data_IF_634380197255
#
_entry.id   IF_634380197255
#
_cell.length_a   1.000
_cell.length_b   1.000
_cell.length_c   1.000
_cell.angle_alpha   90.00
_cell.angle_beta   90.00
_cell.angle_gamma   90.00
#
_symmetry.space_group_name_H-M   'P 1'
#
loop_
_entity.id
_entity.type
_entity.pdbx_description
1 polymer ?
#
# COMPACT_ATOMS: atom_id res chain seq x y z
N UNK A 1 2.93 -20.48 -15.46
CA UNK A 1 4.36 -20.56 -15.69
C UNK A 1 4.50 -19.97 -14.40
N UNK A 2 5.62 -20.02 -13.63
CA UNK A 2 5.70 -19.57 -12.60
C UNK A 2 6.72 -18.37 -12.50
N UNK A 3 6.68 -17.25 -11.99
CA UNK A 3 7.40 -16.22 -12.09
C UNK A 3 9.01 -16.35 -11.30
N UNK A 4 9.83 -16.87 -11.80
CA UNK A 4 11.30 -16.97 -11.45
C UNK A 4 11.72 -15.59 -11.46
N UNK A 5 11.76 -15.24 -10.01
CA UNK A 5 12.28 -13.98 -9.69
C UNK A 5 13.89 -13.61 -10.44
N UNK A 6 14.20 -12.95 -11.05
CA UNK A 6 15.32 -12.86 -11.02
C UNK A 6 16.58 -12.47 -9.87
N UNK A 7 17.43 -13.48 -9.48
CA UNK A 7 18.22 -13.27 -7.86
C UNK A 7 18.40 -11.80 -8.12
N UNK A 8 18.24 -11.04 -6.89
CA UNK A 8 18.40 -9.86 -6.91
C UNK A 8 19.68 -9.73 -6.65
N UNK A 9 20.80 -10.13 -6.14
CA UNK A 9 22.27 -10.52 -6.56
C UNK A 9 22.38 -9.72 -7.99
N UNK A 10 21.78 -10.20 -8.90
CA UNK A 10 21.94 -9.85 -10.86
C UNK A 10 21.56 -8.35 -10.82
N UNK A 11 20.69 -7.81 -10.05
CA UNK A 11 19.87 -6.87 -9.75
C UNK A 11 21.07 -5.47 -10.04
N UNK A 12 22.00 -5.79 -8.94
CA UNK A 12 23.14 -4.92 -8.09
C UNK A 12 24.64 -5.43 -8.83
N UNK A 13 24.66 -6.48 -9.62
CA UNK A 13 26.16 -6.77 -10.23
C UNK A 13 25.97 -6.53 -11.40
N UNK A 14 24.92 -6.56 -12.37
CA UNK A 14 25.17 -6.50 -13.72
C UNK A 14 25.16 -5.19 -14.32
N UNK A 15 26.39 -5.12 -15.28
CA UNK A 15 26.76 -3.39 -15.71
C UNK A 15 25.74 -2.68 -16.13
N UNK A 16 24.36 -2.61 -16.36
CA UNK A 16 23.37 -1.96 -17.08
C UNK A 16 22.60 -1.64 -15.73
N UNK A 17 22.40 -1.98 -14.92
CA UNK A 17 21.30 -1.82 -13.81
C UNK A 17 21.40 -0.89 -12.79
N UNK A 18 22.76 -0.22 -12.53
CA UNK A 18 22.65 1.02 -11.37
C UNK A 18 22.93 1.97 -12.60
N UNK A 19 22.23 2.60 -12.60
CA UNK A 19 22.35 4.21 -13.62
C UNK A 19 22.86 5.54 -12.75
N UNK A 20 22.36 5.85 -11.23
CA UNK A 20 22.83 6.48 -10.49
C UNK A 20 22.51 6.24 -9.03
N UNK A 21 22.84 6.48 -7.90
CA UNK A 21 22.78 6.78 -6.87
C UNK A 21 22.85 8.14 -6.72
N UNK A 22 21.63 8.14 -6.22
CA UNK A 22 20.91 9.75 -5.86
C UNK A 22 20.56 9.96 -4.38
N UNK A 23 20.74 11.15 -3.84
CA UNK A 23 20.28 11.05 -2.58
C UNK A 23 18.97 11.93 -2.32
N UNK A 24 17.89 11.28 -1.80
CA UNK A 24 16.80 12.22 -1.41
C UNK A 24 16.83 12.56 0.43
N UNK A 25 16.43 13.82 0.82
CA UNK A 25 17.12 14.16 1.82
C UNK A 25 17.95 13.44 2.47
N UNK A 26 19.28 13.69 2.31
CA UNK A 26 20.52 12.96 2.93
C UNK A 26 20.57 11.61 2.71
N UNK A 27 19.45 10.92 2.07
CA UNK A 27 19.82 9.42 2.49
C UNK A 27 20.02 8.69 0.80
N UNK A 28 20.96 7.64 0.30
CA UNK A 28 20.98 7.24 -0.55
C UNK A 28 20.44 6.27 -0.98
N UNK A 29 19.39 6.71 -2.27
CA UNK A 29 18.85 6.02 -2.85
C UNK A 29 19.45 4.98 -4.03
N UNK A 30 19.36 4.28 -4.19
CA UNK A 30 19.43 3.26 -5.27
C UNK A 30 18.25 3.15 -6.51
N UNK A 31 18.37 4.18 -6.79
CA UNK A 31 17.73 4.22 -8.56
C UNK A 31 18.02 3.26 -9.72
N UNK A 32 17.72 2.18 -9.69
CA UNK A 32 17.89 1.39 -11.24
C UNK A 32 16.61 1.11 -12.00
N UNK A 33 16.90 1.38 -13.42
CA UNK A 33 16.29 1.58 -14.18
C UNK A 33 15.75 0.20 -15.29
N UNK A 34 15.24 -1.40 -14.82
CA UNK A 34 14.61 -2.07 -15.43
C UNK A 34 13.81 -1.54 -16.37
N UNK A 35 13.85 -2.12 -17.53
CA UNK A 35 12.45 -2.48 -18.35
C UNK A 35 11.94 -3.60 -17.77
N UNK A 36 10.39 -2.59 -17.87
CA UNK A 36 9.43 -3.70 -17.01
C UNK A 36 9.16 -4.55 -18.35
N UNK A 37 9.05 -6.18 -18.38
CA UNK A 37 8.67 -7.17 -19.16
C UNK A 37 7.24 -7.04 -19.20
N UNK A 38 6.31 -6.46 -18.38
CA UNK A 38 4.80 -6.45 -18.09
C UNK A 38 4.98 -5.88 -17.04
N UNK A 39 3.36 -5.15 -16.54
CA UNK A 39 3.09 -4.80 -15.88
C UNK A 39 1.51 -4.66 -14.64
N UNK A 40 0.71 -5.79 -15.60
CA UNK A 40 0.10 -6.64 -14.74
C UNK A 40 0.47 -8.19 -14.58
N UNK A 41 0.56 -8.25 -12.81
CA UNK A 41 0.60 -9.76 -12.65
C UNK A 41 -0.70 -9.93 -11.55
N UNK A 42 -1.00 -11.46 -12.46
CA UNK A 42 -2.21 -11.82 -11.45
C UNK A 42 -2.34 -11.85 -10.04
N UNK A 43 -3.18 -11.59 -9.47
CA UNK A 43 -3.33 -11.79 -8.15
C UNK A 43 -3.15 -12.95 -7.62
N UNK A 44 -2.14 -12.89 -6.66
CA UNK A 44 -1.92 -14.30 -5.85
C UNK A 44 -2.26 -14.60 -4.47
N UNK A 45 -2.58 -15.92 -2.91
CA UNK A 45 -2.35 -15.57 -2.09
C UNK A 45 -3.22 -14.73 -0.74
N UNK A 46 -2.85 -13.79 -0.36
CA UNK A 46 -3.61 -13.30 0.65
C UNK A 46 -4.20 -12.02 -0.06
N UNK A 47 -4.10 -11.37 -1.58
CA UNK A 47 -4.23 -10.20 -2.36
C UNK A 47 -4.95 -10.98 -3.13
N UNK A 48 -5.41 -12.08 -3.38
CA UNK A 48 -6.22 -12.90 -4.54
C UNK A 48 -7.77 -13.52 -3.61
N UNK A 49 -7.92 -13.83 -2.63
CA UNK A 49 -8.07 -14.25 -1.78
C UNK A 49 -9.32 -13.54 -1.36
N UNK A 50 -10.54 -13.35 -2.02
CA UNK A 50 -11.93 -12.48 -1.37
C UNK A 50 -11.75 -11.14 -1.49
N UNK A 51 -10.28 -10.67 -1.51
CA UNK A 51 -10.61 -9.71 -1.88
C UNK A 51 -10.91 -8.69 -3.22
N UNK A 52 -11.24 -10.11 -3.85
CA UNK A 52 -11.65 -9.58 -5.32
C UNK A 52 -10.52 -9.14 -6.51
N UNK A 53 -9.28 -8.69 -5.81
CA UNK A 53 -8.58 -8.36 -6.99
C UNK A 53 -7.84 -9.42 -8.01
N UNK A 54 -8.01 -8.93 -9.21
CA UNK A 54 -7.30 -9.55 -10.23
C UNK A 54 -6.06 -9.62 -10.43
N UNK A 55 -5.69 -8.41 -10.36
CA UNK A 55 -4.02 -7.90 -10.76
C UNK A 55 -3.64 -6.98 -9.67
N UNK A 56 -2.54 -6.95 -9.98
CA UNK A 56 -1.31 -6.04 -8.85
C UNK A 56 -0.41 -5.19 -10.22
N UNK A 57 -0.72 -4.16 -9.99
CA UNK A 57 0.40 -3.40 -10.94
C UNK A 57 1.61 -2.77 -9.66
N UNK A 58 2.38 -3.21 -9.83
CA UNK A 58 3.65 -2.39 -9.04
C UNK A 58 4.40 -1.70 -10.53
N UNK A 59 4.85 -0.31 -10.32
CA UNK A 59 5.48 0.63 -11.08
C UNK A 59 6.86 0.44 -10.41
N UNK A 60 7.04 0.42 -9.27
CA UNK A 60 8.02 0.67 -8.06
C UNK A 60 8.29 -0.94 -7.48
N UNK A 61 9.49 -1.14 -7.01
CA UNK A 61 9.83 -2.22 -6.00
C UNK A 61 11.02 -1.03 -4.89
N UNK A 62 10.60 -1.73 -4.00
CA UNK A 62 11.35 -1.19 -2.67
C UNK A 62 10.01 -0.17 -1.58
N UNK A 63 10.56 0.53 -0.90
CA UNK A 63 9.51 1.38 -0.18
C UNK A 63 10.84 2.39 0.72
N UNK A 64 10.72 3.82 1.01
CA UNK A 64 11.49 4.28 1.61
C UNK A 64 10.38 4.85 2.89
N UNK A 65 9.55 4.11 3.06
CA UNK A 65 8.59 4.72 4.85
C UNK A 65 9.54 3.98 5.87
N UNK A 66 9.64 2.30 5.92
CA UNK A 66 11.05 2.23 6.57
C UNK A 66 9.80 1.13 7.29
N UNK A 67 8.69 0.91 7.12
CA UNK A 67 7.69 0.86 8.18
C UNK A 67 8.28 -0.58 8.80
N UNK A 68 8.52 -0.65 10.25
CA UNK A 68 8.60 -1.88 11.08
C UNK A 68 7.85 -3.17 11.26
N UNK A 69 6.42 -2.69 11.08
CA UNK A 69 5.79 -4.06 10.98
C UNK A 69 5.56 -4.53 9.59
N UNK A 70 6.14 -4.34 8.28
CA UNK A 70 5.98 -4.12 7.10
C UNK A 70 6.10 -5.95 6.47
N UNK A 71 5.09 -6.21 5.95
CA UNK A 71 5.32 -8.16 5.25
C UNK A 71 6.38 -8.12 4.26
N UNK A 72 6.43 -6.98 3.43
CA UNK A 72 6.93 -6.87 2.19
C UNK A 72 8.53 -7.56 2.13
N UNK A 73 9.43 -7.12 3.24
CA UNK A 73 10.59 -7.89 3.44
C UNK A 73 10.45 -9.37 3.28
N UNK A 74 9.45 -9.86 3.91
CA UNK A 74 9.63 -11.22 4.31
C UNK A 74 8.66 -11.91 3.00
N UNK A 75 8.16 -11.38 1.86
CA UNK A 75 7.16 -11.93 0.83
C UNK A 75 8.48 -12.60 -0.17
N UNK A 76 7.32 -13.23 -0.92
CA UNK A 76 8.19 -14.02 -1.65
C UNK A 76 9.25 -13.78 -2.70
N UNK A 77 8.96 -12.50 -3.05
CA UNK A 77 10.10 -11.03 -4.10
C UNK A 77 11.39 -10.91 -2.94
N UNK A 78 11.43 -11.26 -1.64
CA UNK A 78 12.26 -10.57 -1.05
C UNK A 78 13.00 -11.39 0.17
N UNK A 79 12.01 -11.97 0.36
CA UNK A 79 12.59 -13.03 1.54
C UNK A 79 14.12 -14.05 1.74
N UNK A 80 14.82 -13.55 0.25
CA UNK A 80 15.88 -14.53 -0.10
C UNK A 80 17.02 -13.37 -0.15
N UNK A 81 16.72 -12.16 -0.24
CA UNK A 81 17.69 -10.96 -0.41
C UNK A 81 17.87 -9.89 0.29
N UNK A 82 19.34 -9.62 0.37
CA UNK A 82 19.87 -8.62 1.40
C UNK A 82 19.42 -7.67 0.96
N UNK A 83 18.34 -7.16 0.07
CA UNK A 83 17.21 -5.90 -0.05
C UNK A 83 16.27 -6.14 0.96
N UNK A 84 15.56 -7.24 0.97
CA UNK A 84 14.63 -7.46 1.77
C UNK A 84 14.65 -7.38 3.74
N UNK A 85 16.17 -8.21 3.90
CA UNK A 85 17.00 -8.18 5.08
C UNK A 85 16.95 -7.36 5.97
N UNK A 86 18.42 -6.23 5.01
CA UNK A 86 19.22 -5.53 5.59
C UNK A 86 19.40 -4.22 5.35
N UNK A 87 18.80 -3.99 4.19
CA UNK A 87 18.57 -2.78 3.41
C UNK A 87 17.19 -1.83 3.18
N UNK A 88 16.27 -2.68 3.76
CA UNK A 88 14.60 -2.23 3.51
C UNK A 88 14.72 -1.09 4.33
N UNK A 89 13.50 -0.04 3.45
CA UNK A 89 13.79 1.58 4.28
C UNK A 89 14.82 1.96 3.31
N UNK A 90 15.81 1.97 2.31
CA UNK A 90 16.75 2.49 2.05
C UNK A 90 16.68 2.50 0.74
N UNK A 91 15.98 2.28 -0.19
CA UNK A 91 16.06 1.77 -1.42
C UNK A 91 14.86 1.87 -2.33
N UNK A 92 14.60 2.35 -3.45
CA UNK A 92 13.48 1.94 -4.58
C UNK A 92 14.07 2.12 -5.87
N UNK A 93 13.38 0.92 -6.83
CA UNK A 93 13.53 1.18 -8.12
C UNK A 93 12.29 1.32 -8.78
N UNK A 94 12.71 2.12 -9.74
CA UNK A 94 11.48 2.53 -10.94
C UNK A 94 11.79 1.59 -12.14
N UNK A 95 10.67 1.63 -12.58
CA UNK A 95 10.37 0.96 -14.39
C UNK A 95 9.89 1.72 -15.46
N UNK A 96 11.02 2.78 -15.64
CA UNK A 96 10.33 3.92 -16.37
C UNK A 96 9.60 3.27 -18.06
N UNK A 97 9.74 2.52 -18.40
CA UNK A 97 9.00 1.85 -19.19
C UNK A 97 7.62 1.36 -18.55
N UNK A 98 7.64 1.21 -17.80
CA UNK A 98 6.19 0.43 -17.20
C UNK A 98 4.88 1.03 -17.80
N UNK A 99 4.49 2.41 -17.99
CA UNK A 99 3.35 2.74 -18.41
C UNK A 99 2.93 2.41 -19.80
N UNK A 100 4.18 2.27 -20.73
CA UNK A 100 3.91 1.60 -21.81
C UNK A 100 3.68 0.28 -21.98
N UNK A 101 4.25 -0.75 -20.69
CA UNK A 101 3.92 -1.90 -20.82
C UNK A 101 2.36 -2.19 -20.53
N UNK A 102 1.90 -1.15 -19.46
CA UNK A 102 0.81 -1.41 -18.71
C UNK A 102 -0.53 -0.91 -19.92
N UNK A 103 -0.20 0.22 -21.02
CA UNK A 103 -1.21 0.47 -22.25
C UNK A 103 -1.11 -0.73 -23.18
N UNK A 104 -0.46 -1.52 -23.10
CA UNK A 104 0.00 -2.86 -23.83
C UNK A 104 -1.28 -3.80 -23.45
N UNK A 105 -0.95 -3.99 -21.93
CA UNK A 105 -1.53 -5.08 -21.43
C UNK A 105 -3.17 -4.47 -21.19
N UNK A 106 -3.26 -3.69 -21.39
CA UNK A 106 -4.76 -2.92 -20.74
C UNK A 106 -5.60 -2.72 -22.51
N UNK A 107 -4.82 -2.55 -23.66
CA UNK A 107 -5.89 -2.94 -24.52
C UNK A 107 -5.90 -4.16 -24.98
N UNK A 108 -5.01 -4.69 -24.54
CA UNK A 108 -5.05 -6.32 -24.66
C UNK A 108 -6.51 -6.83 -23.84
N UNK A 109 -6.45 -6.52 -22.63
CA UNK A 109 -7.88 -6.79 -22.13
C UNK A 109 -8.85 -6.50 -22.68
N UNK A 110 -8.74 -4.98 -23.80
CA UNK A 110 -9.89 -4.40 -23.66
C UNK A 110 -10.65 -5.02 -25.34
N UNK A 111 -9.32 -5.64 -25.90
CA UNK A 111 -9.70 -6.65 -27.35
C UNK A 111 -10.35 -7.62 -27.13
N UNK A 112 -10.25 -7.91 -25.81
CA UNK A 112 -11.11 -9.21 -25.52
C UNK A 112 -12.38 -9.19 -24.68
N UNK A 113 -13.02 -7.81 -24.77
CA UNK A 113 -13.96 -7.08 -23.71
C UNK A 113 -14.12 -7.41 -22.34
N UNK A 114 -13.08 -7.60 -21.81
CA UNK A 114 -12.84 -7.96 -20.70
C UNK A 114 -12.50 -7.15 -19.24
N UNK A 115 -11.77 -6.15 -20.40
CA UNK A 115 -11.04 -4.64 -19.27
C UNK A 115 -12.54 -4.20 -17.90
N UNK A 116 -13.63 -4.20 -18.49
CA UNK A 116 -14.60 -3.79 -17.94
C UNK A 116 -15.06 -4.35 -16.43
N UNK A 117 -14.56 -5.81 -16.40
CA UNK A 117 -14.33 -7.00 -15.41
C UNK A 117 -13.41 -7.09 -14.83
N UNK A 118 -12.29 -5.76 -14.52
CA UNK A 118 -10.76 -6.44 -14.44
C UNK A 118 -11.15 -5.65 -13.27
N UNK A 119 -10.69 -6.20 -11.93
CA UNK A 119 -9.98 -5.33 -10.71
C UNK A 119 -8.33 -5.01 -10.91
N UNK A 120 -8.04 -4.10 -10.04
CA UNK A 120 -6.92 -4.20 -10.32
C UNK A 120 -6.02 -3.18 -8.58
N UNK A 121 -5.50 -3.47 -8.11
CA UNK A 121 -5.06 -2.78 -7.26
C UNK A 121 -3.38 -2.33 -7.54
N UNK A 122 -3.43 -0.96 -7.53
CA UNK A 122 -2.06 -0.14 -7.48
C UNK A 122 -1.08 -0.43 -6.81
N UNK A 123 0.03 -0.94 -6.65
CA UNK A 123 0.94 -1.50 -5.64
C UNK A 123 0.44 -2.34 -4.31
N UNK A 124 1.31 -3.89 -4.26
CA UNK A 124 1.09 -4.48 -3.68
C UNK A 124 2.76 -4.67 -2.71
N UNK A 125 3.50 -4.84 -2.92
CA UNK A 125 5.07 -4.67 -2.65
C UNK A 125 5.78 -3.49 -2.30
N UNK A 126 5.15 -2.48 -2.51
CA UNK A 126 5.94 -0.90 -2.41
C UNK A 126 4.30 0.03 -2.17
N UNK A 127 4.92 1.58 -2.17
CA UNK A 127 4.12 2.03 -2.26
C UNK A 127 3.95 2.95 -3.12
N UNK A 128 2.37 3.10 -3.86
CA UNK A 128 2.62 3.62 -5.15
C UNK A 128 3.30 5.26 -5.27
N UNK A 129 3.26 5.58 -3.98
CA UNK A 129 3.24 7.48 -3.84
C UNK A 129 4.56 7.77 -3.30
N UNK A 130 5.92 6.53 -3.69
CA UNK A 130 7.16 7.17 -2.86
C UNK A 130 7.60 8.56 -2.45
N UNK A 131 8.32 9.00 -1.37
CA UNK A 131 8.95 10.28 -1.19
C UNK A 131 9.46 10.74 -2.65
N UNK A 132 10.51 9.82 -3.47
CA UNK A 132 10.85 10.64 -4.70
C UNK A 132 9.60 10.41 -6.11
N UNK A 133 8.04 10.32 -6.08
CA UNK A 133 7.31 10.17 -6.72
C UNK A 133 7.09 11.86 -7.54
N UNK A 134 7.33 13.26 -6.87
CA UNK A 134 7.41 13.86 -7.81
C UNK A 134 8.28 14.66 -8.19
N UNK A 135 9.31 14.02 -8.28
CA UNK A 135 10.59 13.75 -9.74
C UNK A 135 10.52 12.92 -10.76
N UNK A 136 10.15 11.61 -10.38
CA UNK A 136 9.95 10.87 -10.97
C UNK A 136 8.50 10.78 -11.89
N UNK A 137 7.25 10.93 -11.94
CA UNK A 137 5.94 11.54 -12.02
C UNK A 137 5.37 9.69 -12.67
N UNK A 138 6.22 8.55 -12.44
CA UNK A 138 6.07 7.37 -12.85
C UNK A 138 4.62 6.79 -12.52
N UNK A 139 3.98 7.02 -11.04
CA UNK A 139 2.86 6.51 -10.78
C UNK A 139 1.83 7.76 -11.31
N UNK A 140 1.94 8.79 -11.84
CA UNK A 140 1.10 10.07 -12.31
C UNK A 140 1.07 9.39 -14.19
N UNK A 141 2.03 9.00 -14.82
CA UNK A 141 2.04 8.22 -15.85
C UNK A 141 1.21 6.95 -16.21
N UNK A 142 1.23 6.42 -14.88
CA UNK A 142 0.56 5.07 -14.69
C UNK A 142 -0.85 5.02 -14.39
N UNK A 143 -1.72 6.04 -13.76
CA UNK A 143 -2.62 7.01 -13.31
C UNK A 143 -3.38 7.04 -14.48
N UNK A 144 -2.95 7.70 -15.93
CA UNK A 144 -2.82 8.48 -16.97
C UNK A 144 -2.92 7.13 -17.67
N UNK A 145 -2.56 6.16 -17.50
CA UNK A 145 -2.54 4.89 -18.57
C UNK A 145 -4.36 4.03 -18.36
N UNK A 146 -4.23 4.08 -16.57
CA UNK A 146 -5.44 3.71 -16.09
C UNK A 146 -6.81 4.23 -16.39
N UNK A 147 -6.34 5.42 -16.49
CA UNK A 147 -7.88 6.51 -16.86
C UNK A 147 -8.09 6.11 -18.39
N UNK A 148 -7.00 6.15 -19.13
CA UNK A 148 -7.62 6.23 -20.46
C UNK A 148 -8.20 4.62 -21.08
N UNK A 149 -7.58 3.65 -20.11
CA UNK A 149 -8.02 2.28 -20.20
C UNK A 149 -9.10 1.56 -18.69
N UNK A 150 -9.78 2.30 -18.01
CA UNK A 150 -10.61 2.09 -16.46
C UNK A 150 -10.97 0.72 -16.99
N UNK A 151 -9.97 -0.06 -15.65
CA UNK A 151 -10.60 -1.33 -15.09
C UNK A 151 -11.90 -0.88 -14.47
N UNK A 152 -12.87 -2.11 -14.16
CA UNK A 152 -13.76 -2.14 -13.29
C UNK A 152 -13.26 -1.74 -12.17
N UNK A 153 -12.87 -1.97 -11.38
CA UNK A 153 -11.92 -1.13 -10.35
C UNK A 153 -10.79 -1.20 -10.46
N UNK A 154 -10.17 0.07 -9.32
CA UNK A 154 -8.45 0.58 -9.12
C UNK A 154 -8.99 0.79 -8.09
N UNK A 155 -7.98 -0.01 -7.03
CA UNK A 155 -7.62 -0.21 -5.79
C UNK A 155 -6.49 0.44 -5.22
N UNK A 156 -6.08 1.78 -4.45
CA UNK A 156 -5.23 2.21 -4.13
C UNK A 156 -4.60 2.40 -2.56
N UNK A 157 -3.48 1.66 -2.33
CA UNK A 157 -3.58 1.92 -0.71
C UNK A 157 -2.18 2.53 -0.72
N UNK A 158 -2.06 3.67 -0.03
CA UNK A 158 -1.03 4.36 0.55
C UNK A 158 -0.43 5.18 2.08
N UNK A 159 0.23 5.69 2.37
CA UNK A 159 0.17 6.43 3.13
C UNK A 159 0.83 7.81 2.76
N UNK A 160 1.02 8.21 1.74
CA UNK A 160 1.87 9.37 1.11
C UNK A 160 1.08 10.47 0.74
N UNK A 161 1.11 11.91 1.52
CA UNK A 161 0.59 12.97 0.88
C UNK A 161 0.53 13.21 -0.46
N UNK A 162 1.43 12.64 -1.61
CA UNK A 162 1.64 13.20 -2.81
C UNK A 162 0.50 12.20 -3.40
N UNK A 163 -0.52 11.56 -3.04
CA UNK A 163 -1.82 11.33 -3.76
C UNK A 163 -2.81 12.40 -4.53
N UNK A 164 -2.28 13.24 -3.60
CA UNK A 164 -3.30 14.67 -3.42
C UNK A 164 -3.12 15.73 -5.03
N UNK A 165 -1.90 14.87 -5.45
CA UNK A 165 -1.19 15.39 -6.84
C UNK A 165 -1.90 14.72 -7.97
N UNK A 166 -3.09 13.50 -7.66
CA UNK A 166 -3.50 13.20 -8.59
C UNK A 166 -4.97 13.05 -8.17
N UNK A 167 -5.12 14.04 -8.04
CA UNK A 167 -7.02 14.34 -7.40
C UNK A 167 -7.79 14.62 -8.94
N UNK A 168 -6.80 15.57 -9.91
CA UNK A 168 -7.27 15.58 -11.04
C UNK A 168 -7.37 14.29 -11.94
N UNK A 169 -6.81 13.51 -12.03
CA UNK A 169 -6.88 12.03 -12.68
C UNK A 169 -7.62 11.10 -11.83
N UNK A 170 -7.88 11.21 -10.71
CA UNK A 170 -8.46 10.14 -9.98
C UNK A 170 -10.17 10.98 -9.98
N UNK A 171 -10.73 12.03 -10.06
CA UNK A 171 -11.45 12.57 -10.02
C UNK A 171 -12.60 12.12 -11.43
N UNK A 172 -11.79 11.89 -12.60
CA UNK A 172 -12.10 11.32 -14.04
C UNK A 172 -12.86 10.60 -13.79
N UNK A 173 -12.35 9.05 -12.91
CA UNK A 173 -12.05 7.70 -12.63
C UNK A 173 -13.05 7.69 -11.39
N UNK A 174 -13.49 8.68 -10.54
CA UNK A 174 -13.98 8.44 -9.13
C UNK A 174 -15.21 7.47 -9.07
N UNK A 175 -16.07 6.97 -9.97
CA UNK A 175 -16.83 6.18 -10.04
C UNK A 175 -16.30 4.27 -10.25
N UNK A 176 -14.97 4.66 -10.00
CA UNK A 176 -14.17 3.23 -10.26
C UNK A 176 -13.01 3.02 -9.53
N UNK A 177 -12.55 4.01 -8.78
CA UNK A 177 -11.05 4.11 -8.05
C UNK A 177 -11.70 4.06 -6.55
N UNK A 178 -11.26 3.11 -5.62
CA UNK A 178 -10.84 3.59 -4.09
C UNK A 178 -9.86 3.94 -3.12
N UNK A 179 -9.50 5.15 -2.87
CA UNK A 179 -8.06 5.38 -2.30
C UNK A 179 -8.37 4.90 -0.56
N UNK A 180 -7.66 4.51 -0.47
CA UNK A 180 -7.24 3.64 1.23
C UNK A 180 -5.82 4.05 1.84
N UNK A 181 -6.12 5.33 2.65
CA UNK A 181 -5.14 5.55 3.40
C UNK A 181 -4.45 5.03 4.77
N UNK A 182 -3.17 4.71 4.52
CA UNK A 182 -3.20 3.69 5.67
C UNK A 182 -2.67 4.55 7.53
N UNK A 183 -3.73 4.67 8.35
CA UNK A 183 -3.69 5.04 9.56
C UNK A 183 -3.68 4.29 10.68
N UNK A 184 -2.70 3.67 11.44
CA UNK A 184 -2.14 2.52 12.09
C UNK A 184 -2.81 2.74 13.83
N UNK A 185 -2.64 3.80 14.11
CA UNK A 185 -2.69 4.66 15.33
C UNK A 185 -3.16 5.97 15.62
N UNK A 186 -3.80 6.84 16.69
CA UNK A 186 -3.41 7.93 17.00
C UNK A 186 -2.44 8.60 17.61
N UNK A 187 -1.88 7.76 18.52
CA UNK A 187 -0.57 8.15 18.90
C UNK A 187 0.19 8.53 17.52
N UNK A 188 1.25 9.90 17.63
CA UNK A 188 2.57 10.10 16.95
C UNK A 188 3.52 9.60 17.48
N UNK A 189 3.60 9.12 18.78
CA UNK A 189 4.70 8.43 19.89
C UNK A 189 5.16 7.03 19.24
N UNK A 190 3.66 6.45 18.89
CA UNK A 190 3.59 5.30 18.15
C UNK A 190 3.84 5.15 16.69
N UNK A 191 3.90 6.32 16.22
CA UNK A 191 3.65 6.43 14.22
C UNK A 191 5.46 6.41 14.09
N UNK A 192 6.13 7.32 15.22
CA UNK A 192 7.43 7.25 14.93
C UNK A 192 8.62 6.40 14.93
N UNK A 193 8.10 5.74 15.67
CA UNK A 193 8.52 3.98 16.09
C UNK A 193 7.95 3.39 14.98
N UNK A 194 7.16 2.91 14.60
CA UNK A 194 7.09 1.77 13.56
C UNK A 194 6.80 2.46 12.05
N UNK A 195 6.87 3.88 11.93
CA UNK A 195 6.43 4.44 10.56
C UNK A 195 7.35 5.62 10.44
N UNK A 196 8.59 5.81 10.61
CA UNK A 196 9.41 6.74 11.24
C UNK A 196 9.89 8.07 10.00
N UNK A 197 9.85 7.59 8.94
CA UNK A 197 9.47 8.52 7.61
C UNK A 197 8.56 8.29 7.01
N UNK A 198 6.99 8.07 7.85
CA UNK A 198 5.89 7.99 6.94
C UNK A 198 5.36 9.65 7.28
N UNK A 199 3.85 10.31 6.59
CA UNK A 199 3.90 11.34 7.35
C UNK A 199 2.79 11.45 8.42
N UNK A 200 2.85 12.45 8.98
CA UNK A 200 2.33 12.65 10.38
C UNK A 200 0.78 11.82 10.47
N UNK A 201 0.12 11.66 11.65
CA UNK A 201 -1.56 10.97 11.11
C UNK A 201 -1.85 12.22 10.80
N UNK A 202 -1.75 13.24 11.43
CA UNK A 202 -2.85 14.73 10.67
C UNK A 202 -3.06 14.59 9.32
N UNK A 203 -2.07 14.89 9.03
CA UNK A 203 -1.47 15.28 7.75
C UNK A 203 -2.46 13.94 6.98
N UNK A 204 -2.11 12.72 7.40
CA UNK A 204 -3.06 11.51 6.29
C UNK A 204 -4.63 12.12 6.40
N UNK A 205 -4.72 12.49 7.45
CA UNK A 205 -6.05 12.33 8.02
C UNK A 205 -7.04 13.84 7.03
N UNK A 206 -5.62 14.52 6.74
CA UNK A 206 -6.58 16.02 6.05
C UNK A 206 -6.25 15.23 4.43
N UNK A 207 -5.10 14.50 4.36
CA UNK A 207 -5.61 13.47 2.76
C UNK A 207 -6.81 13.22 2.37
N UNK A 208 -7.38 12.46 3.27
CA UNK A 208 -8.64 11.67 3.20
C UNK A 208 -9.98 12.94 3.35
N UNK A 209 -9.78 13.43 4.11
CA UNK A 209 -10.62 14.70 4.01
C UNK A 209 -10.86 15.78 2.38
N UNK A 210 -9.76 15.91 1.82
CA UNK A 210 -9.38 16.09 0.98
C UNK A 210 -10.02 15.43 -0.72
N UNK A 211 -9.55 14.41 0.12
CA UNK A 211 -9.87 13.26 -1.58
C UNK A 211 -11.57 12.98 -1.55
N UNK A 212 -11.91 12.65 -0.14
CA UNK A 212 -13.27 12.75 -0.20
C UNK A 212 -14.12 14.05 -0.24
N UNK A 213 -13.81 15.39 0.07
CA UNK A 213 -14.35 16.55 -0.72
C UNK A 213 -14.22 16.45 -2.50
N UNK A 214 -13.21 15.81 -3.06
CA UNK A 214 -13.02 15.68 -4.23
C UNK A 214 -14.18 14.56 -5.20
N UNK A 215 -15.05 14.27 -3.63
CA UNK A 215 -16.12 12.75 -4.51
C UNK A 215 -14.91 11.82 -4.90
N UNK A 216 -13.95 11.59 -4.45
CA UNK A 216 -13.47 10.27 -4.40
C UNK A 216 -13.70 9.44 -3.08
N UNK A 217 -13.85 7.80 -3.71
CA UNK A 217 -14.22 7.13 -2.67
C UNK A 217 -12.89 6.63 -1.96
N UNK A 218 -13.10 7.02 -0.42
CA UNK A 218 -11.65 6.60 0.61
C UNK A 218 -11.91 5.91 1.66
N UNK A 219 -11.17 5.33 2.33
CA UNK A 219 -11.21 4.71 3.24
C UNK A 219 -9.52 4.58 4.17
N UNK A 220 -10.17 4.60 5.70
CA UNK A 220 -8.93 4.42 6.40
C UNK A 220 -8.70 2.66 7.17
N UNK A 221 -7.36 2.77 6.28
CA UNK A 221 -6.70 1.38 6.62
C UNK A 221 -5.89 1.24 7.80
N UNK A 222 -6.72 1.05 8.85
CA UNK A 222 -5.83 0.56 10.37
C UNK A 222 -5.36 -0.74 10.37
N UNK A 223 -4.15 -0.89 9.52
CA UNK A 223 -3.28 -1.79 9.28
C UNK A 223 -2.00 -1.95 8.87
N UNK A 224 -1.20 -2.36 10.48
CA UNK A 224 -1.73 -2.98 11.61
C UNK A 224 -2.52 -1.97 12.68
N UNK A 225 -3.38 -2.83 13.21
CA UNK A 225 -3.95 -2.03 14.48
C UNK A 225 -2.84 -1.94 15.91
N UNK A 226 -1.91 -0.89 15.45
CA UNK A 226 -1.25 -0.48 16.47
C UNK A 226 -1.39 -0.19 17.87
N UNK A 227 -0.03 0.29 18.94
CA UNK A 227 -1.43 0.93 20.23
C UNK A 227 -1.93 1.96 19.80
N UNK A 228 -3.34 2.38 20.87
CA UNK A 228 -3.74 3.55 20.21
C UNK A 228 -5.36 3.75 21.13
N UNK A 229 -5.92 4.75 21.28
CA UNK A 229 -7.19 4.46 21.78
C UNK A 229 -8.14 4.71 20.89
N UNK A 230 -8.50 3.37 20.28
CA UNK A 230 -9.80 3.35 19.15
C UNK A 230 -10.74 4.12 18.88
N UNK A 231 -11.41 4.36 20.43
CA UNK A 231 -12.81 5.34 20.30
C UNK A 231 -12.77 6.40 19.63
N UNK A 232 -11.51 6.97 19.87
CA UNK A 232 -10.66 8.50 19.60
C UNK A 232 -10.34 8.09 18.37
N UNK A 233 -9.56 7.57 17.76
CA UNK A 233 -9.24 7.28 16.19
C UNK A 233 -10.30 6.87 15.52
N UNK A 234 -11.06 6.24 15.84
CA UNK A 234 -12.98 6.26 14.79
C UNK A 234 -13.45 7.23 14.73
N UNK A 235 -13.40 7.97 16.30
CA UNK A 235 -14.40 9.48 16.26
C UNK A 235 -13.30 10.29 15.23
N UNK A 236 -11.93 9.96 15.24
CA UNK A 236 -11.37 11.04 14.09
C UNK A 236 -11.38 11.23 12.54
N UNK A 237 -11.60 9.74 12.28
CA UNK A 237 -11.63 9.08 10.92
C UNK A 237 -13.35 9.06 10.43
N UNK A 238 -14.22 8.79 11.40
CA UNK A 238 -15.70 8.48 11.02
C UNK A 238 -16.02 9.96 9.67
N UNK A 239 -15.56 11.39 10.24
CA UNK A 239 -16.29 12.05 9.44
C UNK A 239 -15.43 12.29 7.92
N UNK A 240 -14.29 11.53 7.80
CA UNK A 240 -13.29 11.61 6.25
C UNK A 240 -13.27 10.59 5.72
N UNK A 241 -14.04 9.78 5.87
CA UNK A 241 -14.02 8.08 5.38
C UNK A 241 -15.34 7.68 4.80
N UNK A 242 -15.32 6.52 4.11
CA UNK A 242 -16.70 5.94 3.67
C UNK A 242 -16.88 4.80 4.59
N UNK A 243 -15.46 4.73 4.55
CA UNK A 243 -15.01 3.00 5.40
C UNK A 243 -14.24 2.92 6.22
N UNK A 244 -13.78 1.62 7.43
CA UNK A 244 -12.93 1.81 7.94
C UNK A 244 -12.49 0.26 7.68
N UNK A 245 -11.01 -0.18 7.51
CA UNK A 245 -10.61 -1.36 7.45
C UNK A 245 -9.65 -1.77 8.56
N UNK A 246 -9.55 -3.03 9.63
CA UNK A 246 -9.31 -2.74 10.55
C UNK A 246 -8.37 -4.21 10.61
N UNK A 247 -6.58 -4.19 10.96
CA UNK A 247 -6.35 -5.78 10.60
C UNK A 247 -5.54 -5.60 11.74
N UNK A 248 -5.78 -7.02 12.45
CA UNK A 248 -4.60 -6.38 13.84
C UNK A 248 -3.07 -7.22 13.15
N UNK A 249 -2.22 -6.98 14.02
CA UNK A 249 -0.81 -7.09 13.75
C UNK A 249 -0.43 -8.54 13.70
N UNK A 250 -1.36 -9.60 14.11
CA UNK A 250 -1.03 -10.81 13.86
C UNK A 250 -1.71 -11.45 12.68
N UNK A 251 -3.16 -10.71 12.35
CA UNK A 251 -3.39 -11.01 10.75
C UNK A 251 -3.16 -10.77 9.12
N UNK A 252 -1.35 -10.92 9.62
CA UNK A 252 -0.89 -11.03 7.98
C UNK A 252 -0.51 -12.05 7.44
N UNK A 253 -1.91 -13.09 7.50
CA UNK A 253 -1.49 -14.26 6.96
C UNK A 253 -0.74 -15.17 7.49
N UNK A 254 -0.21 -15.19 8.32
CA UNK A 254 0.65 -16.51 9.32
C UNK A 254 1.41 -15.75 10.83
N UNK A 255 -0.04 -15.45 11.31
CA UNK A 255 -0.16 -14.97 13.09
C UNK A 255 1.21 -14.15 13.62
N UNK A 256 1.13 -13.10 12.60
CA UNK A 256 2.28 -12.19 13.00
C UNK A 256 3.99 -12.72 12.67
N UNK A 257 3.72 -13.73 11.84
CA UNK A 257 4.95 -14.19 11.01
C UNK A 257 6.25 -13.53 10.06
N UNK A 258 4.91 -12.59 9.10
CA UNK A 258 4.99 -12.28 8.01
C UNK A 258 6.34 -10.89 8.58
N UNK A 259 5.43 -10.21 9.86
CA UNK A 259 5.69 -8.69 10.26
C UNK A 259 7.40 -9.01 10.12
N UNK A 260 8.28 -8.22 9.80
CA UNK A 260 9.89 -7.90 9.22
C UNK A 260 10.15 -8.29 11.26
N UNK A 261 11.13 -9.07 11.13
CA UNK A 261 12.00 -9.32 11.96
C UNK A 261 12.25 -8.03 13.19
N UNK A 262 11.94 -8.28 14.65
CA UNK A 262 11.74 -7.08 15.46
C UNK A 262 10.75 -6.42 15.68
N UNK A 263 9.55 -6.91 14.63
CA UNK A 263 8.38 -6.05 15.35
C UNK A 263 7.82 -6.45 16.42
N UNK A 264 7.45 -7.58 16.81
CA UNK A 264 7.10 -7.79 17.98
C UNK A 264 7.61 -7.56 19.48
N UNK A 265 9.19 -8.01 19.32
CA UNK A 265 10.06 -7.27 20.05
C UNK A 265 9.90 -5.93 20.39
N UNK A 266 9.71 -5.28 19.59
CA UNK A 266 9.74 -3.62 19.58
C UNK A 266 8.21 -3.65 20.42
N UNK A 267 7.06 -3.76 19.99
CA UNK A 267 6.33 -3.78 20.77
C UNK A 267 6.13 -4.56 22.04
N UNK A 268 6.71 -5.43 22.34
CA UNK A 268 7.33 -6.05 23.82
C UNK A 268 7.98 -4.92 24.68
N UNK A 269 9.13 -4.67 24.28
CA UNK A 269 10.18 -3.65 24.91
C UNK A 269 9.55 -2.45 25.03
N UNK A 270 8.76 -1.71 24.19
CA UNK A 270 7.99 -0.39 24.72
C UNK A 270 6.72 -0.83 25.57
N UNK A 271 6.54 -1.47 26.07
CA UNK A 271 5.41 -2.05 26.67
C UNK A 271 3.93 -2.02 26.30
N UNK A 272 4.00 -2.75 24.89
CA UNK A 272 2.82 -2.56 23.99
C UNK A 272 2.22 -3.55 22.90
N UNK A 273 2.82 -4.73 23.73
CA UNK A 273 2.48 -5.92 24.01
C UNK A 273 1.25 -6.45 23.37
N UNK A 274 0.08 -5.75 24.49
CA UNK A 274 -1.34 -5.56 23.97
C UNK A 274 -1.88 -5.54 23.08
N UNK A 275 -1.33 -4.46 21.98
CA UNK A 275 -1.13 -4.93 20.58
C UNK A 275 -1.20 -6.07 19.78
N UNK A 276 -0.72 -7.21 20.15
CA UNK A 276 -1.12 -8.43 19.69
C UNK A 276 -1.81 -9.27 20.55
N UNK A 277 -2.89 -8.46 21.51
CA UNK A 277 -3.40 -9.36 22.19
C UNK A 277 -5.20 -9.58 21.21
N UNK A 278 -5.94 -10.63 20.94
CA UNK A 278 -7.29 -10.93 20.59
C UNK A 278 -8.62 -9.91 21.47
N UNK A 279 -7.73 -9.40 23.07
CA UNK A 279 -9.35 -8.87 23.53
C UNK A 279 -9.06 -7.31 23.15
N UNK A 280 -7.63 -6.72 22.85
CA UNK A 280 -7.47 -5.39 22.19
C UNK A 280 -8.12 -5.42 20.86
N UNK A 281 -7.68 -6.35 20.20
CA UNK A 281 -8.64 -6.48 18.53
C UNK A 281 -10.12 -6.14 18.94
N UNK A 282 -10.89 -7.75 19.71
CA UNK A 282 -12.43 -7.33 20.30
C UNK A 282 -12.27 -5.90 20.58
N UNK A 283 -12.15 -5.33 21.40
CA UNK A 283 -12.45 -4.12 21.80
C UNK A 283 -11.83 -2.75 20.80
N UNK A 284 -11.03 -2.90 20.15
CA UNK A 284 -11.17 -1.74 18.68
C UNK A 284 -12.49 -2.01 17.94
N UNK A 285 -12.69 -3.28 17.58
CA UNK A 285 -13.80 -3.66 16.84
C UNK A 285 -15.25 -3.06 17.43
N UNK A 286 -15.27 -3.44 18.75
CA UNK A 286 -16.60 -2.51 19.19
C UNK A 286 -16.69 -1.21 19.33
N UNK A 287 -15.73 -0.49 19.68
CA UNK A 287 -15.42 0.93 19.72
C UNK A 287 -15.69 1.23 18.17
N UNK A 288 -14.74 1.08 17.64
CA UNK A 288 -14.88 1.39 15.30
C UNK A 288 -16.45 1.19 15.43
N UNK A 289 -17.09 -0.18 15.63
CA UNK A 289 -18.75 -0.64 15.25
C UNK A 289 -19.30 0.45 16.01
N UNK A 290 -19.49 0.98 17.33
CA UNK A 290 -19.68 1.99 18.02
C UNK A 290 -20.10 3.05 17.08
N UNK A 291 -19.00 4.06 16.34
CA UNK A 291 -18.81 4.80 15.71
C UNK A 291 -19.13 4.91 14.25
N UNK A 292 -19.08 4.09 13.61
CA UNK A 292 -19.32 3.35 11.85
C UNK A 292 -20.45 2.56 11.88
N UNK A 293 -20.95 2.01 12.48
CA UNK A 293 -22.21 0.75 12.35
C UNK A 293 -21.02 -0.41 11.84
N UNK A 294 -21.92 -1.56 12.13
CA UNK A 294 -21.26 -2.52 11.02
C UNK A 294 -21.21 -2.30 10.13
N UNK A 295 -21.84 -1.95 9.30
CA UNK A 295 -21.43 -2.01 7.57
C UNK A 295 -20.05 -1.59 7.06
N UNK A 296 -19.43 -0.02 7.55
CA UNK A 296 -18.74 0.48 7.69
C UNK A 296 -17.17 0.20 8.13
N UNK A 297 -17.48 -0.96 8.86
CA UNK A 297 -16.28 -1.79 9.67
C UNK A 297 -16.44 -3.35 9.02
N UNK A 298 -14.91 -2.92 7.67
CA UNK A 298 -14.04 -4.07 7.34
C UNK A 298 -13.30 -5.12 8.45
N UNK A 299 -13.20 -6.40 8.68
CA UNK A 299 -12.25 -6.72 8.98
C UNK A 299 -11.62 -8.17 8.48
N UNK A 300 -9.81 -7.50 8.74
CA UNK A 300 -9.21 -8.42 8.15
C UNK A 300 -9.40 -8.76 6.49
N UNK A 301 -8.55 -10.07 6.43
CA UNK A 301 -8.49 -10.22 4.76
C UNK A 301 -9.94 -10.29 4.26
N UNK A 302 -10.61 -10.79 4.61
CA UNK A 302 -12.21 -11.21 4.10
C UNK A 302 -13.07 -9.59 3.66
N UNK A 303 -12.73 -9.00 4.30
CA UNK A 303 -13.25 -7.37 4.53
C UNK A 303 -12.06 -6.04 3.89
N UNK A 304 -10.69 -6.42 3.74
CA UNK A 304 -10.05 -6.12 3.30
C UNK A 304 -9.82 -4.62 2.15
N UNK A 305 -10.84 -5.38 1.03
CA UNK A 305 -11.38 -4.43 -0.17
C UNK A 305 -12.62 -4.25 -0.23
N UNK A 306 -13.39 -3.20 -0.24
CA UNK A 306 -14.71 -3.09 -0.75
C UNK A 306 -14.80 -2.08 -1.88
N UNK A 307 -15.59 -2.69 -2.94
CA UNK A 307 -15.98 -1.87 -4.11
C UNK A 307 -17.15 -0.96 -3.61
N UNK A 308 -17.68 -0.08 -3.79
CA UNK A 308 -19.27 0.52 -3.92
C UNK A 308 -20.10 -0.50 -5.17
N UNK A 309 -21.42 -0.67 -4.50
CA UNK A 309 -21.89 -1.05 -5.60
C UNK A 309 -22.27 -1.21 -6.69
#
# INVERSE_FOLDING_TARGET
MSYSPTPMRALFSSPGFLTAMQHYDGNPIVLAHPCARGALSKACGYIAYKSRIQYTCNPYYGCLYDCKYCYVPKSFAFKHTTAGRDSWGKWIVQKPNFPEALVQELDALDRRHVLGQVTVRLSSISDPFPPVEPRLHLTRRVLEALRDRTPRWLYIQTKSLQVLDMVDILAEIREHVVVGITITSDKETVRKVFEPNAPPIEARIDVLRRLKNAGIHVEAIVAPLLPQDPAHLAAMLEPEVDRVVIKSVLDDGKNGKNLRPGASELLATRGWINATDQVFLANALKAYKKVFGDDRVGVGKEDFIHFPG
#
